data_IF_347457472786
#
_entry.id   IF_347457472786
#
_cell.length_a   1.000
_cell.length_b   1.000
_cell.length_c   1.000
_cell.angle_alpha   90.00
_cell.angle_beta   90.00
_cell.angle_gamma   90.00
#
_symmetry.space_group_name_H-M   'P 1'
#
loop_
_entity.id
_entity.type
_entity.pdbx_description
1 polymer ?
#
# COMPACT_ATOMS: atom_id res chain seq x y z
N UNK A 1 15.39 -18.66 -34.08
CA UNK A 1 15.56 -18.58 -32.66
C UNK A 1 15.98 -17.36 -32.17
N UNK A 2 14.94 -17.52 -31.21
CA UNK A 2 14.55 -15.94 -30.17
C UNK A 2 16.05 -16.03 -29.58
N UNK A 3 16.19 -14.44 -29.61
CA UNK A 3 17.66 -14.47 -28.78
C UNK A 3 18.02 -14.55 -26.99
N UNK A 4 17.05 -14.94 -26.88
CA UNK A 4 16.96 -15.41 -25.49
C UNK A 4 16.95 -16.84 -25.55
N UNK A 5 16.83 -17.56 -26.12
CA UNK A 5 17.16 -18.88 -25.92
C UNK A 5 18.50 -18.96 -25.92
N UNK A 6 19.60 -18.30 -26.27
CA UNK A 6 20.93 -18.87 -26.59
C UNK A 6 20.93 -17.88 -25.70
N UNK A 7 20.95 -16.93 -24.81
CA UNK A 7 21.31 -16.38 -23.34
C UNK A 7 20.76 -17.35 -22.16
N UNK A 8 19.85 -17.89 -22.66
CA UNK A 8 19.34 -19.17 -21.56
C UNK A 8 20.37 -20.64 -21.68
N UNK A 9 20.92 -20.22 -22.68
CA UNK A 9 21.75 -22.26 -22.66
C UNK A 9 23.06 -21.19 -22.33
N UNK A 10 23.66 -20.27 -22.68
CA UNK A 10 24.75 -19.49 -22.19
C UNK A 10 25.29 -20.03 -20.64
N UNK A 11 24.01 -19.19 -20.10
CA UNK A 11 23.93 -18.77 -18.68
C UNK A 11 23.97 -20.14 -18.03
N UNK A 12 22.89 -21.70 -18.51
CA UNK A 12 23.02 -23.03 -17.85
C UNK A 12 24.24 -23.46 -18.08
N UNK A 13 25.02 -23.44 -19.04
CA UNK A 13 26.54 -23.43 -19.21
C UNK A 13 27.28 -23.10 -18.43
N UNK A 14 27.04 -21.69 -18.26
CA UNK A 14 28.18 -21.33 -16.73
C UNK A 14 27.71 -21.87 -15.74
N UNK A 15 26.61 -21.74 -15.46
CA UNK A 15 26.05 -22.51 -13.84
C UNK A 15 26.73 -23.84 -13.98
N UNK A 16 26.33 -24.79 -14.94
CA UNK A 16 26.69 -26.38 -14.81
C UNK A 16 28.74 -26.01 -14.77
N UNK A 17 29.34 -24.99 -15.69
CA UNK A 17 30.68 -25.57 -15.39
C UNK A 17 31.02 -24.71 -13.70
N UNK A 18 30.21 -23.59 -12.93
CA UNK A 18 30.89 -23.48 -11.93
C UNK A 18 30.55 -24.73 -10.68
N UNK A 19 29.39 -25.29 -11.12
CA UNK A 19 29.01 -26.31 -10.63
C UNK A 19 30.72 -27.45 -10.19
N UNK A 20 31.17 -27.43 -11.06
CA UNK A 20 32.22 -28.71 -10.72
C UNK A 20 33.23 -28.46 -9.95
N UNK A 21 33.70 -27.55 -9.08
CA UNK A 21 34.11 -26.78 -8.53
C UNK A 21 34.07 -25.78 -7.35
N UNK A 22 33.28 -25.87 -6.31
CA UNK A 22 33.05 -25.78 -5.45
C UNK A 22 32.59 -26.27 -4.18
N UNK A 23 32.92 -25.79 -3.06
CA UNK A 23 32.55 -26.90 -2.07
C UNK A 23 30.73 -26.62 -1.12
N UNK A 24 30.61 -27.57 -1.17
CA UNK A 24 28.87 -27.44 -1.43
C UNK A 24 28.49 -26.83 -0.33
N UNK A 25 28.56 -26.54 0.68
CA UNK A 25 28.20 -25.47 1.56
C UNK A 25 28.38 -24.09 1.42
N UNK A 26 29.30 -23.71 0.77
CA UNK A 26 29.49 -22.28 0.39
C UNK A 26 28.36 -22.03 -0.70
N UNK A 27 28.01 -22.80 -1.62
CA UNK A 27 27.49 -22.83 -2.82
C UNK A 27 26.16 -22.40 -2.60
N UNK A 28 25.70 -23.37 -1.50
CA UNK A 28 24.25 -23.20 -1.19
C UNK A 28 23.66 -22.31 -0.73
N UNK A 29 24.53 -21.12 0.24
CA UNK A 29 24.34 -20.52 0.83
C UNK A 29 24.06 -19.20 -0.05
N UNK A 30 24.98 -19.13 -1.26
CA UNK A 30 24.90 -17.81 -2.51
C UNK A 30 23.52 -18.15 -3.49
N UNK A 31 23.30 -19.48 -3.51
CA UNK A 31 21.71 -19.98 -4.33
C UNK A 31 20.66 -19.88 -3.94
N UNK A 32 20.48 -20.30 -2.55
CA UNK A 32 19.17 -20.12 -1.81
C UNK A 32 19.11 -18.74 -1.18
N UNK A 33 19.80 -17.66 -1.15
CA UNK A 33 19.71 -16.43 -0.76
C UNK A 33 19.04 -15.86 -1.52
N UNK A 34 19.28 -15.70 -3.20
CA UNK A 34 17.95 -15.29 -3.73
C UNK A 34 16.69 -16.00 -3.96
N UNK A 35 16.84 -16.56 -3.72
CA UNK A 35 15.44 -17.61 -3.51
C UNK A 35 14.56 -17.33 -2.60
N UNK A 36 15.45 -17.19 -1.38
CA UNK A 36 14.99 -16.62 0.08
C UNK A 36 14.22 -15.67 0.15
N UNK A 37 15.37 -14.39 -0.64
CA UNK A 37 14.85 -13.61 -0.90
C UNK A 37 13.97 -12.99 -1.46
N UNK A 38 13.99 -13.58 -2.32
CA UNK A 38 12.26 -13.54 -3.13
C UNK A 38 11.39 -13.52 -2.70
N UNK A 39 11.09 -15.03 -2.06
CA UNK A 39 10.48 -15.47 -1.33
C UNK A 39 10.20 -14.72 -0.17
N UNK A 40 10.58 -14.23 0.74
CA UNK A 40 10.35 -13.18 1.98
C UNK A 40 9.49 -11.96 0.90
N UNK A 41 9.95 -11.39 -0.32
CA UNK A 41 9.46 -10.13 -0.90
C UNK A 41 8.15 -10.88 -1.82
N UNK A 42 8.10 -11.54 -1.73
CA UNK A 42 6.68 -12.19 -2.26
C UNK A 42 5.84 -12.40 -1.58
N UNK A 43 6.63 -13.41 -0.34
CA UNK A 43 5.29 -12.93 0.94
C UNK A 43 4.95 -11.69 1.56
N UNK A 44 5.63 -10.57 1.92
CA UNK A 44 5.61 -9.33 2.26
C UNK A 44 4.58 -8.62 1.45
N UNK A 45 4.82 -8.49 -0.42
CA UNK A 45 3.74 -8.00 -0.71
C UNK A 45 2.55 -9.12 -1.26
N UNK A 46 2.19 -10.42 -1.01
CA UNK A 46 0.93 -10.58 -0.65
C UNK A 46 0.26 -10.41 0.45
N UNK A 47 1.05 -10.56 1.40
CA UNK A 47 0.59 -9.70 3.12
C UNK A 47 0.57 -8.18 2.91
N UNK A 48 0.94 -7.67 2.06
CA UNK A 48 0.40 -6.25 2.67
C UNK A 48 1.48 -5.71 3.32
N UNK A 49 2.13 -6.31 3.79
CA UNK A 49 3.19 -5.70 5.12
C UNK A 49 3.18 -4.63 4.84
N UNK A 50 4.48 -4.08 4.07
CA UNK A 50 4.63 -2.42 3.98
C UNK A 50 3.60 -1.42 4.17
N UNK A 51 2.78 -1.80 3.37
CA UNK A 51 1.13 -0.92 3.90
C UNK A 51 0.89 -1.12 5.02
N UNK A 52 1.18 -1.86 6.12
CA UNK A 52 0.34 -2.41 7.33
C UNK A 52 1.69 -1.84 8.13
N UNK A 53 2.84 -1.72 8.29
CA UNK A 53 3.90 -1.14 8.36
C UNK A 53 3.20 0.28 8.36
N UNK A 54 3.35 0.60 7.15
CA UNK A 54 3.50 2.50 7.03
C UNK A 54 1.91 2.87 7.73
N UNK A 55 1.25 2.44 7.65
CA UNK A 55 -0.12 2.42 8.38
C UNK A 55 0.17 2.76 9.82
N UNK A 56 0.41 1.44 10.73
CA UNK A 56 0.46 0.86 11.45
C UNK A 56 1.83 2.57 12.73
N UNK A 57 2.48 2.74 11.93
CA UNK A 57 3.46 3.75 12.34
C UNK A 57 2.96 4.79 11.97
N UNK A 58 2.14 5.52 11.42
CA UNK A 58 1.59 6.76 10.93
C UNK A 58 0.37 6.89 11.72
N UNK A 59 -0.90 5.92 12.13
CA UNK A 59 -1.79 5.76 12.98
C UNK A 59 -2.29 7.37 13.46
N UNK A 60 -1.29 7.47 14.46
CA UNK A 60 -1.08 8.23 15.47
C UNK A 60 -1.66 9.68 14.95
N UNK A 61 -0.71 10.36 13.61
CA UNK A 61 -0.52 11.52 12.71
C UNK A 61 -1.86 11.47 11.71
N UNK A 62 -2.52 10.13 12.02
CA UNK A 62 -3.82 9.95 10.82
C UNK A 62 -5.22 10.44 11.56
N UNK A 63 -4.61 9.72 12.98
CA UNK A 63 -6.01 9.89 13.69
C UNK A 63 -6.04 11.69 14.30
N UNK A 64 -5.10 11.96 14.37
CA UNK A 64 -5.12 13.75 14.42
C UNK A 64 -5.52 14.74 13.51
N UNK A 65 -5.23 13.94 12.43
CA UNK A 65 -5.33 14.55 10.86
C UNK A 65 -6.99 14.38 10.69
N UNK A 66 -7.63 13.34 11.37
CA UNK A 66 -9.13 13.29 11.02
C UNK A 66 -10.05 13.98 12.13
N UNK A 67 -9.00 13.76 13.02
CA UNK A 67 -9.64 15.23 13.93
C UNK A 67 -9.75 16.12 13.61
N UNK A 68 -8.49 16.80 13.06
CA UNK A 68 -8.73 17.88 12.40
C UNK A 68 -9.92 18.61 11.07
N UNK A 69 -10.35 17.61 10.37
CA UNK A 69 -11.51 17.46 9.68
C UNK A 69 -12.46 17.13 10.51
N UNK A 70 -12.51 16.96 11.37
CA UNK A 70 -13.76 16.71 11.84
C UNK A 70 -13.98 18.04 12.72
N UNK A 71 -13.11 18.47 13.30
CA UNK A 71 -13.51 19.73 13.96
C UNK A 71 -13.37 20.99 13.20
N UNK A 72 -12.66 20.95 11.87
CA UNK A 72 -13.30 22.22 10.81
C UNK A 72 -13.33 21.54 9.33
N UNK A 73 -14.35 21.11 9.30
CA UNK A 73 -15.08 20.40 7.42
C UNK A 73 -14.95 21.05 6.59
N UNK A 74 -14.11 22.74 6.49
CA UNK A 74 -14.30 24.02 5.93
C UNK A 74 -13.02 24.52 5.55
N UNK A 75 -11.88 23.63 6.34
CA UNK A 75 -10.76 24.02 6.01
C UNK A 75 -10.17 24.18 4.53
N UNK A 76 -9.10 24.63 4.03
CA UNK A 76 -8.05 24.82 3.12
C UNK A 76 -8.00 23.21 2.87
N UNK A 77 -7.94 22.79 1.29
CA UNK A 77 -7.79 21.41 1.38
C UNK A 77 -6.37 21.14 0.57
N UNK A 78 -4.87 21.64 1.36
CA UNK A 78 -3.36 22.05 1.39
C UNK A 78 -3.17 20.54 1.43
N UNK A 79 -2.49 19.97 0.32
CA UNK A 79 -1.83 18.28 0.32
C UNK A 79 -0.64 18.90 1.70
N UNK A 80 -0.22 17.99 2.53
CA UNK A 80 0.51 17.95 3.55
C UNK A 80 1.19 16.57 4.01
N UNK A 81 2.51 16.44 4.66
CA UNK A 81 2.51 15.33 5.21
C UNK A 81 1.56 14.88 6.45
N UNK A 82 1.53 13.37 5.98
CA UNK A 82 0.63 12.99 7.79
C UNK A 82 1.33 11.56 8.12
N UNK A 83 2.44 11.69 9.11
CA UNK A 83 3.24 10.79 9.44
C UNK A 83 3.93 9.89 7.82
N UNK A 84 3.47 9.10 7.37
CA UNK A 84 4.55 8.73 6.05
C UNK A 84 3.72 8.65 4.72
N UNK A 85 2.55 9.48 5.03
CA UNK A 85 1.67 9.43 3.87
C UNK A 85 1.69 11.31 3.03
N UNK A 86 1.73 11.22 2.34
CA UNK A 86 1.30 12.34 1.27
C UNK A 86 -0.53 12.72 0.89
N UNK A 87 -0.65 13.52 2.16
CA UNK A 87 -2.51 13.94 1.76
C UNK A 87 -2.18 14.55 1.37
N UNK A 88 -3.62 14.06 0.44
CA UNK A 88 -4.34 15.67 0.03
C UNK A 88 -5.99 16.18 0.16
N UNK A 89 -6.00 17.18 0.46
CA UNK A 89 -7.66 16.95 0.75
C UNK A 89 -8.25 17.15 2.27
N UNK A 90 -9.10 16.45 2.59
CA UNK A 90 -10.07 16.35 4.02
C UNK A 90 -11.29 16.93 4.37
N UNK A 91 -12.24 15.68 4.00
CA UNK A 91 -13.59 16.31 4.35
C UNK A 91 -13.98 15.23 4.99
N UNK A 92 -15.74 15.31 5.35
CA UNK A 92 -16.52 14.44 5.81
C UNK A 92 -17.25 13.63 4.84
N UNK A 93 -17.29 12.44 5.06
CA UNK A 93 -17.56 11.10 4.07
C UNK A 93 -18.82 11.73 4.10
N UNK A 94 -19.26 11.22 2.43
CA UNK A 94 -20.57 11.62 2.21
C UNK A 94 -21.12 9.59 2.02
N UNK A 95 -22.52 9.79 2.02
CA UNK A 95 -23.33 8.25 2.03
C UNK A 95 -23.91 8.88 0.15
N UNK A 96 -24.31 7.15 -0.05
CA UNK A 96 -25.13 7.05 -1.68
C UNK A 96 -25.84 8.57 -1.61
N UNK A 97 -26.58 8.81 -0.64
CA UNK A 97 -27.55 9.63 -0.82
C UNK A 97 -26.73 11.49 -1.06
N UNK A 98 -25.80 11.18 -0.39
CA UNK A 98 -24.85 12.40 -0.92
C UNK A 98 -25.43 13.56 0.62
N UNK A 99 -25.06 12.53 1.78
CA UNK A 99 -25.44 13.64 3.02
C UNK A 99 -24.27 13.56 3.69
N UNK A 100 -23.46 14.22 3.94
CA UNK A 100 -22.70 14.12 4.86
C UNK A 100 -22.63 13.50 6.71
N UNK A 101 -21.89 12.34 6.49
CA UNK A 101 -22.61 11.48 7.96
C UNK A 101 -21.30 12.25 8.86
N UNK A 102 -22.02 13.43 10.19
CA UNK A 102 -20.68 13.85 10.77
C UNK A 102 -20.03 13.18 11.57
N UNK A 103 -19.34 13.80 11.87
CA UNK A 103 -18.20 12.93 12.97
C UNK A 103 -17.18 11.82 12.04
N UNK A 104 -17.04 11.90 10.68
CA UNK A 104 -16.63 11.14 9.50
C UNK A 104 -15.22 11.84 9.02
N UNK A 105 -14.07 11.35 8.54
CA UNK A 105 -13.14 11.86 7.60
C UNK A 105 -12.62 11.40 6.55
N UNK A 106 -12.63 11.85 5.59
CA UNK A 106 -12.24 11.18 4.63
C UNK A 106 -11.33 12.30 3.66
N UNK A 107 -9.98 11.17 3.24
CA UNK A 107 -8.84 12.26 2.34
C UNK A 107 -8.46 11.47 1.78
N UNK A 108 -7.47 12.01 0.50
CA UNK A 108 -6.90 11.30 -0.43
C UNK A 108 -5.57 11.01 -0.01
N UNK A 109 -4.51 9.72 -0.70
CA UNK A 109 -2.98 10.19 -0.70
C UNK A 109 -2.50 10.04 -2.26
N UNK A 110 -1.52 10.91 -2.10
CA UNK A 110 -0.51 11.14 -3.04
C UNK A 110 0.26 10.37 -3.16
N UNK A 111 0.89 9.29 -2.85
CA UNK A 111 1.83 8.37 -3.02
C UNK A 111 2.78 8.48 -4.57
N UNK A 112 3.28 9.05 -5.00
CA UNK A 112 4.28 8.70 -6.17
C UNK A 112 4.97 7.66 -6.69
N UNK A 113 4.87 6.88 -5.13
CA UNK A 113 6.13 5.36 -5.56
C UNK A 113 4.88 3.96 -5.47
N UNK A 114 3.98 4.13 -4.92
CA UNK A 114 3.10 3.13 -4.66
C UNK A 114 1.57 3.40 -5.28
N UNK A 115 0.51 2.66 -5.86
CA UNK A 115 -0.64 2.46 -6.36
C UNK A 115 -1.19 1.84 -5.28
N UNK A 116 -1.17 1.82 -4.42
CA UNK A 116 -2.04 1.09 -3.07
C UNK A 116 -2.35 1.99 -2.24
N UNK A 117 -3.93 1.79 -1.99
CA UNK A 117 -4.71 2.73 -1.51
C UNK A 117 -4.79 4.23 -1.60
N UNK A 118 -5.72 4.76 -2.55
CA UNK A 118 -5.80 6.42 -2.61
C UNK A 118 -6.17 6.96 -2.01
N UNK A 119 -6.59 6.52 -0.76
CA UNK A 119 -7.05 7.07 0.41
C UNK A 119 -7.69 6.56 1.84
N UNK A 120 -7.89 7.18 2.95
CA UNK A 120 -8.21 6.74 4.03
C UNK A 120 -9.43 7.23 4.18
N UNK A 121 -10.50 6.35 4.90
CA UNK A 121 -12.12 6.86 5.57
C UNK A 121 -12.03 6.23 7.00
N UNK A 122 -11.78 7.48 7.94
CA UNK A 122 -12.35 7.41 9.02
C UNK A 122 -14.04 7.64 9.37
N UNK A 123 -14.86 6.14 10.25
CA UNK A 123 -16.02 6.21 10.14
C UNK A 123 -16.26 5.53 11.52
N UNK A 124 -16.72 6.29 12.53
CA UNK A 124 -16.88 5.72 14.12
C UNK A 124 -18.51 5.07 14.09
N UNK A 125 -18.95 5.14 12.90
CA UNK A 125 -20.39 4.35 13.23
C UNK A 125 -20.90 4.02 12.00
N UNK A 126 -21.44 2.69 11.52
CA UNK A 126 -21.88 2.27 10.37
C UNK A 126 -21.04 1.89 9.75
N UNK A 127 -21.06 0.92 8.30
CA UNK A 127 -20.25 0.91 7.63
C UNK A 127 -20.20 1.81 5.93
N UNK A 128 -19.12 2.24 5.10
CA UNK A 128 -19.39 2.58 4.61
C UNK A 128 -19.74 2.41 3.21
N UNK A 129 -21.06 2.92 2.47
CA UNK A 129 -21.46 2.31 1.19
C UNK A 129 -20.55 1.99 0.52
N UNK A 130 -20.25 0.85 -0.52
CA UNK A 130 -19.49 0.33 -1.87
C UNK A 130 -20.50 0.68 -2.55
N UNK A 131 -19.75 1.31 -3.91
CA UNK A 131 -20.61 1.64 -4.96
C UNK A 131 -19.53 0.95 -6.01
N UNK A 132 -19.58 0.95 -7.16
CA UNK A 132 -18.94 0.40 -8.44
C UNK A 132 -17.59 1.28 -8.44
N UNK A 133 -17.57 2.05 -8.18
CA UNK A 133 -16.40 3.37 -8.30
C UNK A 133 -15.93 3.62 -7.50
N UNK A 134 -16.15 3.39 -5.98
CA UNK A 134 -15.66 3.26 -4.70
C UNK A 134 -15.51 2.28 -3.45
N UNK A 135 -14.29 1.86 -3.96
CA UNK A 135 -14.06 0.62 -2.53
C UNK A 135 -13.48 1.08 -1.26
N UNK A 136 -14.23 0.07 -0.04
CA UNK A 136 -13.59 0.41 1.45
C UNK A 136 -13.24 -0.75 2.19
N UNK A 137 -11.73 -0.89 2.21
CA UNK A 137 -11.33 -2.12 2.77
C UNK A 137 -11.17 -1.62 4.29
N UNK A 138 -11.64 -2.48 5.04
CA UNK A 138 -11.64 -2.42 6.85
C UNK A 138 -10.02 -2.89 7.17
N UNK A 139 -9.56 -1.88 7.93
CA UNK A 139 -8.01 -2.19 8.47
C UNK A 139 -8.48 -1.99 9.87
N UNK A 140 -9.09 -1.11 10.66
CA UNK A 140 -8.69 -1.23 12.12
C UNK A 140 -9.44 -0.62 12.97
N UNK A 141 -10.38 -1.12 14.22
CA UNK A 141 -11.44 0.08 14.56
C UNK A 141 -12.00 0.53 13.44
N UNK A 142 -11.86 2.29 13.74
CA UNK A 142 -12.93 3.26 12.70
C UNK A 142 -12.28 3.56 11.32
N UNK A 143 -10.89 2.66 10.99
CA UNK A 143 -10.30 3.09 10.10
C UNK A 143 -10.62 2.18 8.64
N UNK A 144 -10.68 2.66 7.25
CA UNK A 144 -11.16 1.89 6.31
C UNK A 144 -9.94 2.49 5.29
N UNK A 145 -9.43 1.77 4.33
CA UNK A 145 -8.61 2.37 3.54
C UNK A 145 -9.67 2.50 2.09
N UNK A 146 -9.86 3.74 1.23
CA UNK A 146 -10.24 3.98 -0.18
C UNK A 146 -9.67 3.87 -1.27
N UNK A 147 -10.21 3.00 -2.50
CA UNK A 147 -9.74 3.12 -3.39
C UNK A 147 -10.74 3.19 -4.60
N UNK A 148 -10.52 4.94 -5.39
CA UNK A 148 -11.68 5.29 -5.83
C UNK A 148 -11.04 5.91 -7.45
N UNK A 149 -11.93 6.65 -8.08
CA UNK A 149 -11.44 6.78 -9.61
C UNK A 149 -10.74 7.79 -9.57
N UNK A 150 -11.37 8.73 -8.90
CA UNK A 150 -11.00 10.20 -8.72
C UNK A 150 -9.73 10.84 -8.63
N UNK A 151 -8.83 10.38 -8.25
CA UNK A 151 -7.87 10.79 -8.17
C UNK A 151 -7.15 10.67 -9.85
N UNK A 152 -6.55 11.86 -10.00
CA UNK A 152 -5.62 11.71 -11.49
C UNK A 152 -4.61 12.79 -11.03
#
# INVERSE_FOLDING_TARGET
MPVGGLLAAYWAIRMMLAARGADVTERLGRWLLPVFIAGCVTFALVTDAPFWIRFTISRPSLDAYAKAVMENPRRPESCQWVGLYYVCGGWQYMDLDGKRIPGSAEFGVEDPFLYDDKGFLWLPSGEPDETTDDHYRHLTGHWYGSDGWDSW
#
